data_IF_559929829545
#
_entry.id   IF_559929829545
#
_cell.length_a   1.000
_cell.length_b   1.000
_cell.length_c   1.000
_cell.angle_alpha   90.00
_cell.angle_beta   90.00
_cell.angle_gamma   90.00
#
_symmetry.space_group_name_H-M   'P 1'
#
loop_
_entity.id
_entity.type
_entity.pdbx_description
1 polymer ?
#
# COMPACT_ATOMS: atom_id res chain seq x y z
N UNK A 1 20.83 19.29 -8.24
CA UNK A 1 20.44 18.48 -7.28
C UNK A 1 21.78 18.41 -6.77
N UNK A 2 22.31 18.68 -5.59
CA UNK A 2 23.57 18.33 -4.43
C UNK A 2 24.19 17.01 -4.84
N UNK A 3 22.95 15.90 -4.69
CA UNK A 3 23.59 14.95 -5.02
C UNK A 3 23.96 14.84 -6.47
N UNK A 4 24.94 13.92 -6.86
CA UNK A 4 25.46 13.13 -8.55
C UNK A 4 25.13 11.79 -7.73
N UNK A 5 25.13 10.62 -9.03
CA UNK A 5 25.28 9.22 -9.27
C UNK A 5 26.90 9.27 -8.49
N UNK A 6 26.91 7.91 -7.65
CA UNK A 6 27.83 7.45 -7.78
C UNK A 6 28.84 6.72 -8.82
N UNK A 7 30.16 7.28 -9.05
CA UNK A 7 30.66 6.71 -10.11
C UNK A 7 30.84 5.31 -10.45
N UNK A 8 30.46 5.49 -11.42
CA UNK A 8 30.27 3.78 -12.36
C UNK A 8 29.19 3.22 -11.65
N UNK A 9 27.83 4.00 -10.60
CA UNK A 9 26.54 3.38 -10.60
C UNK A 9 26.10 3.19 -11.78
N UNK A 10 25.19 2.19 -12.04
CA UNK A 10 24.21 1.27 -13.04
C UNK A 10 22.96 0.76 -12.21
N UNK A 11 21.90 1.47 -12.76
CA UNK A 11 20.57 0.87 -12.06
C UNK A 11 20.40 -0.36 -12.48
N UNK A 12 19.64 -0.87 -12.21
CA UNK A 12 18.72 -2.36 -12.46
C UNK A 12 17.36 -2.43 -12.23
N UNK A 13 16.81 -3.02 -13.72
CA UNK A 13 15.54 -3.09 -14.01
C UNK A 13 14.70 -4.16 -14.03
N UNK A 14 15.31 -5.22 -14.03
CA UNK A 14 14.93 -6.47 -14.61
C UNK A 14 15.80 -7.69 -13.56
N UNK A 15 15.47 -8.84 -13.62
CA UNK A 15 16.08 -10.44 -13.44
C UNK A 15 16.88 -10.00 -12.33
N UNK A 16 16.47 -9.56 -10.93
CA UNK A 16 16.94 -9.48 -9.52
C UNK A 16 15.85 -10.17 -8.37
N UNK A 17 16.83 -9.88 -7.25
CA UNK A 17 15.97 -10.50 -5.85
C UNK A 17 16.05 -9.26 -4.96
N UNK A 18 14.79 -9.02 -4.13
CA UNK A 18 15.09 -8.19 -2.85
C UNK A 18 15.16 -8.99 -1.78
N UNK A 19 15.89 -8.38 -0.90
CA UNK A 19 15.78 -9.21 0.93
C UNK A 19 15.01 -9.60 1.19
N UNK A 20 13.67 -8.83 1.08
CA UNK A 20 12.08 -8.58 1.69
C UNK A 20 11.27 -7.58 0.95
N UNK A 21 9.51 -7.73 1.74
CA UNK A 21 8.94 -7.25 1.65
C UNK A 21 7.96 -6.82 2.89
N UNK A 22 7.76 -5.11 3.07
CA UNK A 22 7.29 -4.79 4.35
C UNK A 22 5.89 -4.39 4.19
N UNK A 23 4.90 -4.85 4.23
CA UNK A 23 3.50 -4.72 4.64
C UNK A 23 2.70 -3.46 5.55
N UNK A 24 2.41 -2.54 4.90
CA UNK A 24 1.87 -1.37 5.87
C UNK A 24 0.61 -1.39 5.87
N UNK A 25 -0.26 -2.21 5.53
CA UNK A 25 -1.71 -2.12 5.73
C UNK A 25 -2.34 -1.96 6.57
N UNK A 26 -1.90 -3.14 7.76
CA UNK A 26 -2.40 -3.01 9.08
C UNK A 26 -2.31 -1.50 9.68
N UNK A 27 -0.61 -1.00 9.62
CA UNK A 27 -0.32 0.36 10.66
C UNK A 27 -1.30 1.63 9.58
N UNK A 28 -0.77 1.27 8.83
CA UNK A 28 -1.21 2.64 8.01
C UNK A 28 -2.52 2.86 7.75
N UNK A 29 -3.50 1.78 7.67
CA UNK A 29 -4.84 1.37 7.45
C UNK A 29 -5.52 1.85 8.82
N UNK A 30 -4.95 1.25 9.78
CA UNK A 30 -5.43 1.75 11.02
C UNK A 30 -5.60 3.41 11.44
N UNK A 31 -4.23 3.82 10.97
CA UNK A 31 -3.94 5.64 11.37
C UNK A 31 -5.00 6.34 10.56
N UNK A 32 -5.16 5.77 9.21
CA UNK A 32 -6.32 6.79 8.72
C UNK A 32 -7.62 6.75 8.95
N UNK A 33 -8.03 5.56 9.60
CA UNK A 33 -9.58 5.46 10.01
C UNK A 33 -9.84 6.47 11.30
N UNK A 34 -10.79 7.46 11.35
CA UNK A 34 -11.14 8.17 11.92
C UNK A 34 -12.16 7.42 13.21
N UNK A 35 -12.25 5.96 13.14
CA UNK A 35 -12.25 4.87 14.20
C UNK A 35 -12.09 3.99 14.37
N UNK A 36 -12.02 3.47 15.93
CA UNK A 36 -11.70 1.85 16.27
C UNK A 36 -11.79 0.78 15.26
N UNK A 37 -11.04 0.09 15.12
CA UNK A 37 -10.83 -1.21 14.59
C UNK A 37 -11.20 -2.57 15.62
N UNK A 38 -12.22 -3.30 15.26
CA UNK A 38 -12.52 -4.05 16.31
C UNK A 38 -11.13 -5.37 16.47
N UNK A 39 -10.85 -5.67 17.20
CA UNK A 39 -9.59 -6.52 17.39
C UNK A 39 -9.93 -7.82 16.21
N UNK A 40 -10.85 -8.23 16.78
CA UNK A 40 -10.92 -9.91 15.42
C UNK A 40 -10.70 -9.44 13.97
N UNK A 41 -11.31 -8.40 13.71
CA UNK A 41 -10.87 -8.00 11.94
C UNK A 41 -9.72 -7.46 11.87
N UNK A 42 -8.86 -7.14 12.88
CA UNK A 42 -7.75 -6.95 12.57
C UNK A 42 -6.71 -8.04 12.72
N UNK A 43 -7.33 -8.41 13.23
CA UNK A 43 -6.56 -10.82 13.04
C UNK A 43 -6.78 -10.88 12.35
N UNK A 44 -8.51 -11.09 11.62
CA UNK A 44 -8.74 -11.87 10.52
C UNK A 44 -7.54 -11.13 9.34
N UNK A 45 -7.55 -10.12 8.94
CA UNK A 45 -6.94 -9.45 7.44
C UNK A 45 -5.22 -9.60 8.27
N UNK A 46 -4.80 -9.55 9.41
CA UNK A 46 -4.05 -9.68 9.69
C UNK A 46 -3.12 -11.22 9.04
N UNK A 47 -4.03 -12.20 9.32
CA UNK A 47 -4.18 -13.96 8.73
C UNK A 47 -4.08 -13.74 7.31
N UNK A 48 -5.17 -13.57 6.33
CA UNK A 48 -4.92 -13.18 5.33
C UNK A 48 -4.45 -12.40 4.45
N UNK A 49 -3.44 -11.45 5.15
CA UNK A 49 -1.97 -11.16 4.41
C UNK A 49 -1.11 -12.14 4.70
N UNK A 50 -0.90 -12.74 6.19
CA UNK A 50 0.36 -13.85 6.03
C UNK A 50 -0.09 -15.06 5.14
N UNK A 51 -1.28 -15.38 4.76
CA UNK A 51 -1.95 -16.36 3.76
C UNK A 51 -1.41 -16.23 2.47
N UNK A 52 -1.47 -15.02 2.09
CA UNK A 52 -0.61 -14.48 0.66
C UNK A 52 1.11 -14.66 0.81
N UNK A 53 1.52 -15.04 1.69
CA UNK A 53 2.53 -15.06 1.68
C UNK A 53 3.51 -14.24 2.42
N UNK A 54 2.89 -13.34 2.72
CA UNK A 54 3.70 -12.20 2.91
C UNK A 54 4.25 -12.12 4.62
N UNK A 55 5.31 -12.02 4.83
CA UNK A 55 5.88 -12.37 5.98
C UNK A 55 6.80 -11.50 7.40
N UNK A 56 6.75 -10.23 6.74
CA UNK A 56 6.95 -8.76 7.11
C UNK A 56 5.41 -7.79 7.39
N UNK A 57 4.91 -7.83 8.30
CA UNK A 57 4.00 -7.34 8.73
C UNK A 57 4.44 -6.17 9.62
N UNK A 58 4.10 -4.76 9.15
CA UNK A 58 4.13 -3.55 10.13
C UNK A 58 2.50 -2.88 10.51
N UNK A 59 2.31 -3.93 11.96
CA UNK A 59 1.23 -4.53 12.85
C UNK A 59 1.08 -3.50 12.69
N UNK A 60 1.04 -2.66 14.17
CA UNK A 60 0.36 -1.40 14.48
C UNK A 60 1.32 -0.55 15.21
N UNK A 61 1.24 0.66 15.39
CA UNK A 61 1.79 1.76 16.92
C UNK A 61 1.44 2.39 17.99
N UNK A 62 -0.09 1.58 18.01
CA UNK A 62 -1.00 1.76 19.20
C UNK A 62 -0.47 0.89 20.29
N UNK A 63 -1.01 1.51 21.64
CA UNK A 63 -0.84 0.71 23.04
C UNK A 63 -1.57 -0.48 22.94
N UNK A 64 -2.90 -1.16 22.47
CA UNK A 64 -3.50 -1.94 22.28
C UNK A 64 -2.77 -3.33 21.20
N UNK A 65 -2.27 -2.55 20.21
CA UNK A 65 -1.26 -3.48 19.41
C UNK A 65 0.06 -4.82 19.68
N UNK A 66 0.53 -4.30 20.66
CA UNK A 66 1.04 -5.76 21.50
C UNK A 66 0.70 -6.60 21.60
N UNK A 67 -0.69 -6.74 22.92
CA UNK A 67 -1.37 -7.84 22.88
C UNK A 67 -2.08 -8.32 21.87
N UNK A 68 -2.42 -7.52 20.91
CA UNK A 68 -3.02 -8.48 19.41
C UNK A 68 -1.45 -9.19 18.43
N UNK A 69 -0.16 -8.36 18.88
CA UNK A 69 0.74 -9.31 18.02
C UNK A 69 0.84 -10.10 18.75
N UNK A 70 1.38 -9.93 20.17
CA UNK A 70 1.44 -11.58 20.82
C UNK A 70 -0.12 -13.08 20.42
N UNK A 71 -0.81 -12.52 20.63
CA UNK A 71 -2.17 -13.39 19.95
C UNK A 71 -2.01 -13.62 18.76
N UNK A 72 -1.99 -13.19 17.90
CA UNK A 72 -1.71 -13.48 15.92
C UNK A 72 -0.61 -14.27 15.79
N UNK A 73 0.94 -14.16 16.77
CA UNK A 73 1.81 -14.78 16.49
C UNK A 73 1.81 -16.19 17.13
N UNK A 74 1.22 -16.32 18.44
CA UNK A 74 0.40 -17.30 19.23
C UNK A 74 -0.33 -18.61 18.05
N UNK A 75 -1.36 -17.56 17.43
CA UNK A 75 -2.24 -18.31 16.59
C UNK A 75 -1.60 -18.97 14.88
N UNK A 76 -0.46 -17.85 14.67
CA UNK A 76 0.18 -18.57 13.48
C UNK A 76 0.84 -19.88 13.71
N UNK A 77 1.69 -19.42 14.99
CA UNK A 77 2.66 -20.51 15.39
C UNK A 77 1.95 -22.21 15.81
N UNK A 78 0.79 -21.87 16.58
CA UNK A 78 -0.28 -23.19 16.35
C UNK A 78 -0.43 -23.71 14.95
N UNK A 79 -0.44 -23.05 14.04
CA UNK A 79 -1.03 -23.89 12.70
C UNK A 79 0.09 -24.38 12.37
N UNK A 80 1.21 -23.04 12.80
CA UNK A 80 2.92 -23.73 11.94
C UNK A 80 3.90 -23.34 13.11
N UNK A 81 4.37 -24.14 13.43
CA UNK A 81 5.49 -24.20 14.21
C UNK A 81 7.01 -23.63 13.97
N UNK A 82 7.19 -24.07 12.49
CA UNK A 82 7.95 -23.11 12.02
C UNK A 82 7.83 -21.84 10.99
N UNK A 83 6.97 -21.39 11.55
CA UNK A 83 6.57 -19.32 10.86
C UNK A 83 7.77 -18.79 11.57
N UNK A 84 8.02 -18.40 10.14
CA UNK A 84 9.10 -17.25 10.28
C UNK A 84 8.16 -15.75 9.86
N UNK A 85 7.05 -15.43 10.38
CA UNK A 85 6.08 -14.26 10.68
C UNK A 85 6.93 -13.01 11.29
N UNK A 86 7.04 -12.13 10.85
CA UNK A 86 7.73 -10.92 11.82
C UNK A 86 6.65 -9.84 11.75
N UNK A 87 6.29 -9.53 12.82
CA UNK A 87 5.97 -8.43 13.31
C UNK A 87 6.24 -7.05 13.04
N UNK A 88 6.03 -5.89 13.12
CA UNK A 88 6.92 -4.42 13.71
C UNK A 88 5.89 -4.05 14.03
N UNK A 89 6.58 -3.16 15.05
CA UNK A 89 5.64 -2.29 15.83
C UNK A 89 6.05 -0.59 15.61
N UNK A 90 5.42 -0.13 15.09
CA UNK A 90 5.93 1.47 15.15
C UNK A 90 6.00 2.37 16.51
N UNK A 91 7.36 2.24 16.92
CA UNK A 91 7.57 2.87 18.46
C UNK A 91 7.86 4.44 18.11
N UNK A 92 7.40 5.40 18.69
CA UNK A 92 7.26 6.61 18.61
C UNK A 92 8.39 7.36 20.07
N UNK A 93 9.43 7.79 19.59
CA UNK A 93 10.36 7.92 20.62
C UNK A 93 9.77 8.82 22.26
N UNK A 94 8.25 9.72 21.83
CA UNK A 94 7.52 10.62 22.75
C UNK A 94 6.98 10.29 23.38
N UNK A 95 6.37 8.37 22.93
CA UNK A 95 5.63 7.64 23.49
C UNK A 95 6.09 6.41 24.34
N UNK A 96 7.36 6.47 24.25
CA UNK A 96 7.93 5.09 24.61
C UNK A 96 7.63 4.14 25.75
N UNK A 97 7.66 4.67 26.89
CA UNK A 97 7.59 4.81 28.61
C UNK A 97 6.28 3.53 28.34
N UNK A 98 5.00 4.01 28.12
CA UNK A 98 3.72 3.15 28.24
C UNK A 98 4.03 2.38 27.60
N UNK A 99 4.47 2.15 26.42
CA UNK A 99 4.60 1.22 25.39
C UNK A 99 5.45 -0.05 26.27
N UNK A 100 6.92 0.24 26.39
CA UNK A 100 7.86 -0.47 27.31
C UNK A 100 7.31 -0.94 28.28
N UNK A 101 6.19 -0.72 29.30
CA UNK A 101 5.83 -1.15 29.96
C UNK A 101 4.35 -2.33 29.55
N UNK A 102 4.27 -2.28 28.22
CA UNK A 102 3.53 -3.19 27.45
C UNK A 102 4.67 -4.41 27.35
N UNK A 103 5.39 -4.34 26.32
CA UNK A 103 6.36 -5.17 26.08
C UNK A 103 7.16 -6.01 27.24
N UNK A 104 7.23 -5.27 28.26
CA UNK A 104 7.76 -6.13 29.61
C UNK A 104 6.90 -7.48 29.95
N UNK A 105 5.39 -7.55 30.06
CA UNK A 105 5.10 -8.36 29.94
C UNK A 105 4.81 -9.42 28.47
N UNK A 106 5.41 -9.23 27.64
CA UNK A 106 5.74 -9.93 26.05
C UNK A 106 6.63 -11.17 26.60
N UNK A 107 5.71 -12.54 25.52
CA UNK A 107 6.63 -13.69 25.92
C UNK A 107 8.14 -13.31 25.42
N UNK A 108 8.74 -14.17 25.90
CA UNK A 108 10.22 -14.11 25.72
C UNK A 108 10.55 -14.66 24.11
N UNK A 109 9.63 -16.03 24.19
CA UNK A 109 10.12 -17.23 23.35
C UNK A 109 9.22 -16.40 21.81
N UNK A 110 8.57 -15.46 21.93
CA UNK A 110 8.08 -14.81 21.02
C UNK A 110 8.47 -13.43 20.25
N UNK A 111 9.47 -12.87 20.94
CA UNK A 111 10.29 -11.78 20.66
C UNK A 111 11.29 -11.46 19.52
N UNK A 112 11.31 -13.11 19.07
CA UNK A 112 11.96 -12.99 18.00
C UNK A 112 11.17 -13.01 16.63
N UNK A 113 9.52 -12.93 16.31
CA UNK A 113 8.90 -12.47 15.86
C UNK A 113 8.61 -11.25 15.72
N UNK A 114 9.21 -10.74 16.62
CA UNK A 114 9.00 -8.88 16.33
C UNK A 114 9.99 -8.04 16.33
N UNK A 115 9.63 -6.97 15.57
CA UNK A 115 10.77 -6.29 15.46
C UNK A 115 10.34 -4.65 15.59
N UNK A 116 11.19 -4.14 16.80
CA UNK A 116 10.97 -2.81 16.66
C UNK A 116 11.47 -1.86 15.81
N UNK A 117 10.70 -1.12 15.65
CA UNK A 117 10.69 -0.08 14.59
C UNK A 117 10.58 1.17 14.89
N UNK A 118 11.60 1.92 15.49
CA UNK A 118 11.76 3.40 15.83
C UNK A 118 11.11 4.21 14.80
N UNK A 119 9.70 4.62 14.75
CA UNK A 119 9.83 5.84 13.63
C UNK A 119 9.67 6.83 14.51
N UNK A 120 10.25 7.65 13.26
CA UNK A 120 10.42 9.31 12.98
C UNK A 120 11.34 10.09 13.98
N UNK A 121 12.36 9.29 14.00
CA UNK A 121 13.34 9.93 14.69
C UNK A 121 13.88 11.09 13.83
N UNK A 122 13.61 12.08 14.77
CA UNK A 122 14.71 13.58 14.94
C UNK A 122 15.73 13.23 15.84
N UNK A 123 16.99 13.16 15.02
CA UNK A 123 18.16 12.86 15.82
C UNK A 123 18.68 14.02 16.29
N UNK A 124 18.48 15.25 15.97
CA UNK A 124 18.67 16.56 16.96
C UNK A 124 18.28 17.12 18.01
N UNK A 125 17.08 16.49 18.21
CA UNK A 125 16.58 16.55 19.38
C UNK A 125 16.91 15.81 20.31
N UNK A 126 16.57 14.34 19.96
CA UNK A 126 16.53 13.21 20.24
C UNK A 126 17.09 12.35 20.70
N UNK A 127 18.46 12.22 20.10
CA UNK A 127 19.72 11.34 19.68
C UNK A 127 20.11 10.50 21.29
N UNK A 128 20.21 11.23 22.33
CA UNK A 128 20.11 10.17 23.57
C UNK A 128 19.12 9.31 24.24
N UNK A 129 18.01 9.82 24.12
CA UNK A 129 16.79 9.05 24.10
C UNK A 129 16.67 7.57 23.39
N UNK A 130 16.80 8.44 21.98
CA UNK A 130 16.82 7.11 21.31
C UNK A 130 18.04 5.96 21.54
N UNK A 131 19.14 6.40 21.82
CA UNK A 131 20.14 5.11 22.40
C UNK A 131 19.66 4.80 23.72
N UNK A 132 18.99 5.35 24.92
CA UNK A 132 18.63 4.88 25.35
C UNK A 132 17.13 4.11 25.58
N UNK A 133 16.30 4.43 24.87
CA UNK A 133 15.24 3.61 24.61
C UNK A 133 15.50 1.81 23.61
N UNK A 134 16.48 2.78 22.72
CA UNK A 134 17.34 1.26 22.44
C UNK A 134 17.61 -0.20 23.23
N UNK A 135 18.38 0.82 24.39
CA UNK A 135 19.17 -0.07 25.20
C UNK A 135 18.04 -0.80 26.14
N UNK A 136 16.81 -0.20 26.66
CA UNK A 136 15.50 -0.49 27.07
C UNK A 136 14.91 -1.67 26.54
N UNK A 137 14.44 -2.09 25.22
CA UNK A 137 13.89 -2.74 24.49
C UNK A 137 14.75 -4.22 24.57
N UNK A 138 16.11 -4.20 24.29
CA UNK A 138 17.47 -4.67 24.13
C UNK A 138 17.37 -5.35 24.94
N UNK A 139 17.55 -5.29 26.25
CA UNK A 139 17.70 -5.65 27.44
C UNK A 139 16.63 -6.81 28.12
N UNK A 140 15.35 -6.11 27.72
CA UNK A 140 14.05 -6.81 27.24
C UNK A 140 14.37 -8.46 26.90
N UNK A 141 15.10 -8.61 25.79
CA UNK A 141 15.36 -9.64 25.23
C UNK A 141 15.18 -9.49 23.12
N UNK A 142 14.36 -7.88 22.81
CA UNK A 142 14.36 -7.71 21.56
C UNK A 142 15.62 -7.44 20.80
N UNK A 143 15.73 -8.32 19.54
CA UNK A 143 16.73 -8.79 18.59
C UNK A 143 16.56 -7.99 17.21
N UNK A 144 14.93 -7.47 16.62
CA UNK A 144 15.29 -7.52 15.71
C UNK A 144 14.64 -5.63 15.68
N UNK A 145 15.48 -4.86 15.28
CA UNK A 145 15.33 -3.49 15.42
C UNK A 145 15.51 -2.83 13.20
N UNK A 146 14.79 -1.58 13.28
CA UNK A 146 15.21 -1.05 12.42
C UNK A 146 14.24 0.42 12.30
N UNK A 147 14.60 1.27 11.78
CA UNK A 147 14.99 2.90 11.96
C UNK A 147 13.96 3.23 10.87
N UNK A 148 13.11 4.19 11.32
CA UNK A 148 12.60 5.12 10.34
C UNK A 148 12.92 6.55 10.48
N UNK A 149 13.84 7.15 9.30
CA UNK A 149 14.04 8.28 9.21
C UNK A 149 12.72 9.34 8.89
N UNK A 150 12.73 10.82 9.36
CA UNK A 150 11.99 11.87 8.80
C UNK A 150 12.66 12.20 7.82
N UNK A 151 12.26 12.55 6.72
CA UNK A 151 12.44 13.36 5.52
C UNK A 151 11.38 14.16 5.31
N UNK A 152 11.51 15.12 5.25
CA UNK A 152 10.73 16.63 5.43
C UNK A 152 11.22 16.68 3.34
N UNK A 153 11.43 15.83 2.68
CA UNK A 153 12.03 16.54 1.33
C UNK A 153 10.83 17.35 0.63
N UNK A 154 11.43 18.43 0.26
CA UNK A 154 10.33 19.48 -0.08
C UNK A 154 10.61 19.55 -1.49
N UNK A 155 11.42 19.28 -2.49
CA UNK A 155 11.23 18.82 -3.93
C UNK A 155 12.76 18.00 -4.39
N UNK A 156 13.19 18.18 -3.11
CA UNK A 156 15.43 17.68 -3.30
C UNK A 156 15.74 17.47 -2.43
N UNK A 157 17.40 16.69 -2.14
CA UNK A 157 17.92 16.76 -1.27
C UNK A 157 18.92 17.46 -1.59
N UNK A 158 19.27 18.52 -0.77
CA UNK A 158 19.94 19.27 -0.44
C UNK A 158 21.84 18.85 0.66
N UNK A 159 22.57 19.20 0.69
CA UNK A 159 23.75 19.25 2.12
C UNK A 159 23.29 18.85 3.24
N UNK A 160 22.68 19.99 3.75
CA UNK A 160 21.86 19.64 5.07
C UNK A 160 20.92 18.60 5.12
N UNK A 161 20.12 18.36 4.46
CA UNK A 161 19.45 17.15 4.31
C UNK A 161 20.38 15.64 4.44
N UNK A 162 20.90 15.83 3.54
CA UNK A 162 21.94 14.59 3.09
C UNK A 162 22.81 14.01 4.25
N UNK A 163 23.39 15.03 4.81
CA UNK A 163 23.97 15.10 5.99
C UNK A 163 22.94 14.59 7.18
N UNK A 164 21.78 15.00 7.44
CA UNK A 164 20.94 14.90 8.56
C UNK A 164 20.47 13.17 8.24
N UNK A 165 20.78 12.81 7.47
CA UNK A 165 19.87 11.41 7.09
C UNK A 165 21.25 10.62 7.66
N UNK A 166 22.49 11.36 7.03
CA UNK A 166 23.85 10.10 7.61
C UNK A 166 24.20 9.89 8.42
N UNK A 167 24.12 11.12 9.45
CA UNK A 167 24.30 11.33 10.95
C UNK A 167 23.64 9.98 11.75
N UNK A 168 21.98 9.81 11.12
CA UNK A 168 21.01 8.96 11.71
C UNK A 168 21.13 8.04 11.10
N UNK A 169 21.83 7.46 10.62
CA UNK A 169 22.05 6.29 9.69
C UNK A 169 23.81 5.87 10.92
N UNK A 170 24.36 6.47 10.78
CA UNK A 170 25.87 6.24 11.54
C UNK A 170 25.18 5.91 12.68
N UNK A 171 24.40 6.74 13.85
CA UNK A 171 23.86 6.53 15.06
C UNK A 171 22.87 5.35 15.40
N UNK A 172 22.27 4.43 14.06
CA UNK A 172 21.89 3.38 14.14
C UNK A 172 22.71 2.37 14.04
N UNK A 173 23.84 2.35 13.03
CA UNK A 173 24.82 1.37 12.90
C UNK A 173 25.78 1.29 14.10
N UNK A 174 25.66 2.70 14.79
CA UNK A 174 26.69 2.38 15.95
C UNK A 174 25.96 1.82 17.39
N UNK A 175 24.85 1.44 16.83
CA UNK A 175 23.70 0.29 18.12
C UNK A 175 23.54 -0.90 17.59
N UNK A 176 23.78 -1.31 16.05
CA UNK A 176 23.85 -2.59 15.59
C UNK A 176 22.45 -2.98 14.53
N UNK A 177 21.67 -1.80 14.40
CA UNK A 177 20.71 -1.87 13.39
C UNK A 177 20.99 -1.48 12.34
N UNK A 178 21.04 -2.64 10.91
CA UNK A 178 20.95 -3.08 9.91
C UNK A 178 20.07 -2.41 8.78
N UNK A 179 18.73 -2.28 9.09
CA UNK A 179 17.83 -2.00 8.43
C UNK A 179 16.66 -0.65 8.68
N UNK A 180 17.24 0.27 7.45
CA UNK A 180 16.94 1.79 7.15
C UNK A 180 15.72 2.14 6.59
N UNK A 181 14.88 2.85 7.15
CA UNK A 181 13.80 3.11 5.96
C UNK A 181 13.73 4.67 6.15
N UNK A 182 13.41 5.53 4.51
CA UNK A 182 13.77 6.20 4.46
C UNK A 182 12.11 6.95 4.13
N UNK A 183 12.02 7.80 5.04
CA UNK A 183 10.23 8.23 4.83
C UNK A 183 10.20 9.45 3.99
N UNK A 184 9.23 9.15 2.51
CA UNK A 184 8.84 10.23 2.18
C UNK A 184 7.53 10.39 2.69
N UNK A 185 7.57 11.41 3.88
CA UNK A 185 5.60 10.81 4.65
C UNK A 185 5.20 12.23 4.08
N UNK A 186 5.77 12.92 3.15
CA UNK A 186 4.59 14.21 2.35
C UNK A 186 4.33 13.48 1.26
N UNK A 187 4.68 12.73 0.33
CA UNK A 187 4.93 12.37 -0.85
C UNK A 187 5.47 13.24 -2.05
N UNK A 188 6.51 14.22 -1.31
CA UNK A 188 7.14 15.27 -2.09
C UNK A 188 7.82 14.80 -2.78
N UNK A 189 8.41 13.55 -2.81
CA UNK A 189 10.10 13.16 -3.40
C UNK A 189 10.14 12.73 -4.74
N UNK A 190 10.83 13.58 -5.70
CA UNK A 190 10.56 12.98 -7.34
C UNK A 190 11.58 11.84 -7.72
N UNK A 191 10.90 10.93 -8.27
CA UNK A 191 11.39 9.57 -8.67
C UNK A 191 13.45 9.90 -9.15
N UNK A 192 13.76 11.39 -9.87
CA UNK A 192 14.41 11.55 -10.28
C UNK A 192 15.71 12.14 -8.35
N UNK A 193 15.15 12.63 -7.48
CA UNK A 193 15.77 13.02 -6.48
C UNK A 193 16.15 11.27 -5.34
N UNK A 194 14.93 10.74 -5.95
CA UNK A 194 14.70 8.93 -5.31
C UNK A 194 16.14 7.95 -5.74
N UNK A 195 16.28 8.52 -7.49
CA UNK A 195 17.39 7.52 -7.79
C UNK A 195 18.78 7.83 -7.29
N UNK A 196 19.02 9.68 -7.06
CA UNK A 196 20.37 9.76 -6.83
C UNK A 196 20.39 9.45 -5.30
N UNK A 197 19.72 9.60 -4.43
CA UNK A 197 19.47 9.45 -2.67
C UNK A 197 19.67 7.88 -2.89
N UNK A 198 19.17 6.75 -3.19
CA UNK A 198 18.95 5.27 -2.99
C UNK A 198 20.47 4.95 -3.54
N UNK A 199 20.85 5.10 -4.75
CA UNK A 199 22.66 5.15 -5.25
C UNK A 199 23.40 5.27 -4.18
N UNK A 200 23.93 6.72 -3.59
CA UNK A 200 24.41 7.30 -2.74
C UNK A 200 24.74 6.50 -1.37
N UNK A 201 22.79 6.34 -0.80
CA UNK A 201 23.00 5.37 0.70
C UNK A 201 23.92 4.05 0.27
N UNK A 202 23.11 3.27 -0.61
CA UNK A 202 23.98 2.02 -1.04
C UNK A 202 25.36 2.24 -1.30
N UNK A 203 25.70 2.70 -2.15
CA UNK A 203 27.53 3.46 -2.04
C UNK A 203 27.97 3.00 -0.96
N UNK A 204 27.69 4.07 -0.07
CA UNK A 204 28.15 5.17 1.58
C UNK A 204 27.85 3.66 2.39
N UNK A 205 26.99 3.08 2.57
CA UNK A 205 26.64 2.00 3.62
C UNK A 205 25.69 0.33 2.65
N UNK A 206 26.73 -0.52 2.11
CA UNK A 206 26.69 -1.43 1.62
C UNK A 206 26.28 -2.75 2.52
N UNK A 207 26.34 -2.16 3.38
CA UNK A 207 25.85 -3.52 4.20
C UNK A 207 24.16 -3.32 4.58
N UNK A 208 23.74 -2.17 4.95
CA UNK A 208 22.64 -1.98 5.19
C UNK A 208 21.19 -2.37 4.39
N UNK A 209 20.54 -3.05 4.60
CA UNK A 209 18.98 -3.01 4.24
C UNK A 209 18.74 -1.61 4.13
N UNK A 210 17.49 -1.10 3.08
CA UNK A 210 16.95 0.28 2.80
C UNK A 210 15.77 0.04 1.93
N UNK A 211 15.00 0.37 2.64
CA UNK A 211 13.47 0.56 2.16
C UNK A 211 13.15 2.10 1.62
N UNK A 212 12.06 2.42 0.97
CA UNK A 212 11.39 3.57 0.88
C UNK A 212 9.84 3.16 1.62
N UNK A 213 9.31 4.37 2.62
CA UNK A 213 8.34 4.85 2.83
C UNK A 213 7.42 5.47 2.10
N UNK A 214 6.86 5.03 1.08
CA UNK A 214 6.95 6.16 -0.30
C UNK A 214 4.91 6.42 -0.14
N UNK A 215 4.92 7.96 0.56
CA UNK A 215 3.58 8.27 0.17
C UNK A 215 3.04 8.73 -1.65
N UNK A 216 1.62 8.91 -1.13
CA UNK A 216 1.27 7.95 -2.92
C UNK A 216 0.69 10.46 -3.07
N UNK A 217 0.89 10.83 -2.47
CA UNK A 217 0.13 12.53 -2.61
C UNK A 217 0.27 12.95 -3.91
N UNK A 218 1.03 12.52 -4.65
CA UNK A 218 1.38 13.48 -5.93
C UNK A 218 1.52 11.94 -6.91
N UNK A 219 0.92 10.96 -6.92
CA UNK A 219 1.03 9.49 -7.89
C UNK A 219 2.16 9.16 -7.74
N UNK A 220 3.29 9.45 -6.92
CA UNK A 220 4.81 8.96 -7.22
C UNK A 220 4.94 8.30 -6.25
N UNK A 221 4.59 7.59 -5.14
CA UNK A 221 4.62 6.48 -4.48
C UNK A 221 5.38 5.11 -4.92
N UNK A 222 4.36 4.69 -5.79
CA UNK A 222 5.03 3.86 -6.78
C UNK A 222 6.00 3.78 -7.40
N UNK A 223 6.16 5.34 -8.48
CA UNK A 223 7.25 5.81 -9.13
C UNK A 223 8.39 5.14 -7.83
N UNK A 224 8.34 5.99 -7.33
CA UNK A 224 9.84 6.19 -6.16
C UNK A 224 9.89 4.63 -5.65
N UNK A 225 9.19 3.85 -4.91
CA UNK A 225 9.13 2.77 -4.50
C UNK A 225 10.07 1.76 -5.75
N UNK A 226 9.72 1.97 -6.78
CA UNK A 226 10.31 1.25 -7.76
C UNK A 226 11.56 1.72 -8.06
N UNK A 227 11.67 3.07 -8.02
CA UNK A 227 13.01 3.90 -8.62
C UNK A 227 14.04 3.22 -7.27
N UNK A 228 13.69 3.10 -6.02
CA UNK A 228 14.73 3.58 -5.17
C UNK A 228 15.42 1.69 -5.28
N UNK A 229 13.94 0.80 -5.59
CA UNK A 229 15.03 -1.00 -5.76
C UNK A 229 15.85 -1.05 -7.22
N UNK A 230 15.62 0.02 -8.00
CA UNK A 230 16.35 0.21 -9.37
C UNK A 230 17.78 0.22 -9.12
N UNK A 231 18.20 1.57 -8.60
CA UNK A 231 19.19 1.93 -7.74
C UNK A 231 19.70 1.40 -6.43
N UNK A 232 19.23 0.03 -5.89
CA UNK A 232 20.01 -0.57 -5.42
C UNK A 232 19.07 -0.70 -3.80
N UNK A 233 18.24 0.04 -3.65
CA UNK A 233 17.72 -0.44 -2.06
C UNK A 233 17.09 -2.02 -2.30
N UNK A 234 17.32 -2.79 -1.06
CA UNK A 234 16.93 -4.12 -1.19
C UNK A 234 15.71 -4.67 -0.58
N UNK A 235 15.34 -3.37 0.35
CA UNK A 235 13.51 -3.77 0.51
C UNK A 235 12.54 -2.87 0.05
N UNK A 236 11.41 -3.31 0.24
CA UNK A 236 10.40 -2.58 -0.86
C UNK A 236 9.06 -2.38 -0.22
N UNK A 237 8.33 -1.71 0.40
CA UNK A 237 7.48 -1.41 0.87
C UNK A 237 6.07 -1.30 0.39
N UNK A 238 4.85 -1.77 0.81
CA UNK A 238 3.71 -1.11 0.29
C UNK A 238 2.27 -1.71 1.28
N UNK A 239 1.23 -1.17 0.60
CA UNK A 239 0.16 -1.60 1.35
C UNK A 239 -1.20 -2.57 0.13
N UNK A 240 -1.80 -3.38 0.70
CA UNK A 240 -2.98 -3.91 0.09
C UNK A 240 -3.71 -2.70 -0.35
N UNK A 241 -4.41 -2.81 -1.62
CA UNK A 241 -5.13 -2.00 -2.12
C UNK A 241 -4.73 -0.13 -2.19
N UNK A 242 -3.02 -0.25 -2.14
CA UNK A 242 -2.61 0.89 -1.55
C UNK A 242 -2.93 1.74 -0.25
N UNK A 243 -3.49 1.09 0.57
CA UNK A 243 -3.70 1.22 2.11
C UNK A 243 -2.58 2.21 2.61
N UNK A 244 -3.38 3.76 2.87
CA UNK A 244 -1.97 4.55 3.64
C UNK A 244 -2.76 5.73 4.24
N UNK A 245 -1.82 6.53 5.25
CA UNK A 245 -2.83 7.75 5.16
C UNK A 245 -2.47 8.74 3.90
N UNK A 246 -3.76 9.48 4.36
CA UNK A 246 -4.10 10.51 3.23
C UNK A 246 -4.19 9.63 1.72
N UNK A 247 -3.35 9.82 0.57
CA UNK A 247 -3.35 9.55 -0.54
C UNK A 247 -3.11 7.35 -0.85
N UNK A 248 -2.30 6.99 0.37
CA UNK A 248 -2.03 5.92 0.47
C UNK A 248 -0.43 5.66 -0.19
N UNK A 249 -0.31 4.29 -0.15
CA UNK A 249 1.24 3.67 -0.97
C UNK A 249 1.14 2.69 -1.62
N UNK A 250 2.00 2.54 -2.62
CA UNK A 250 2.47 1.57 -3.37
C UNK A 250 1.57 0.16 -3.18
N UNK A 251 0.29 0.14 -4.23
CA UNK A 251 -0.37 -1.10 -4.08
C UNK A 251 0.20 -2.55 -4.17
N UNK A 252 0.69 -3.20 -3.28
CA UNK A 252 1.02 -4.38 -3.18
C UNK A 252 0.53 -5.29 -4.41
N UNK A 253 -0.49 -5.28 -5.39
CA UNK A 253 -1.08 -6.12 -6.10
C UNK A 253 -0.63 -5.57 -7.55
N UNK A 254 -0.14 -4.32 -7.33
CA UNK A 254 0.60 -3.93 -8.96
C UNK A 254 1.74 -3.82 -8.42
N UNK A 255 2.27 -3.85 -7.26
CA UNK A 255 3.94 -4.07 -7.45
C UNK A 255 4.27 -5.87 -8.03
N UNK A 256 3.46 -6.58 -7.21
CA UNK A 256 3.40 -8.08 -7.88
C UNK A 256 3.25 -8.31 -9.41
N UNK A 257 2.30 -7.52 -10.14
CA UNK A 257 2.09 -7.33 -11.39
C UNK A 257 3.54 -6.80 -12.13
N UNK A 258 4.68 -5.84 -11.59
CA UNK A 258 5.60 -5.21 -12.16
C UNK A 258 6.79 -6.33 -11.52
N UNK A 259 6.85 -6.93 -10.95
CA UNK A 259 7.76 -7.98 -10.49
C UNK A 259 7.77 -9.19 -11.27
N UNK A 260 6.33 -9.51 -11.28
CA UNK A 260 5.96 -10.85 -12.18
C UNK A 260 7.02 -10.07 -13.98
N UNK A 261 6.40 -9.21 -14.04
CA UNK A 261 6.81 -9.15 -16.18
C UNK A 261 8.44 -8.89 -15.93
N UNK A 262 9.11 -8.22 -14.86
CA UNK A 262 10.12 -7.39 -14.76
C UNK A 262 11.35 -8.87 -13.66
N UNK A 263 10.61 -10.31 -13.68
CA UNK A 263 11.45 -11.16 -13.33
C UNK A 263 12.00 -11.25 -11.85
N UNK A 264 11.47 -9.96 -10.87
CA UNK A 264 11.80 -9.40 -9.42
C UNK A 264 11.09 -10.45 -8.84
N UNK A 265 11.96 -11.36 -7.84
CA UNK A 265 12.04 -12.02 -6.95
C UNK A 265 11.88 -11.33 -5.54
N UNK A 266 11.51 -12.07 -4.45
CA UNK A 266 11.26 -11.39 -3.02
C UNK A 266 11.88 -13.01 -2.23
N UNK A 267 12.57 -12.60 -1.65
CA UNK A 267 13.41 -13.69 -0.66
C UNK A 267 12.63 -14.45 -0.01
N UNK A 268 12.62 -15.91 -0.34
CA UNK A 268 11.71 -16.73 0.46
C UNK A 268 9.92 -16.28 0.74
N UNK A 269 10.00 -15.53 -0.29
CA UNK A 269 7.89 -15.30 -0.32
C UNK A 269 7.74 -15.44 -1.99
N UNK A 270 6.78 -16.26 -2.18
CA UNK A 270 5.83 -16.48 -2.90
C UNK A 270 4.62 -15.75 -2.82
N UNK A 271 4.44 -14.97 -3.66
CA UNK A 271 2.97 -14.24 -3.68
C UNK A 271 2.30 -14.48 -4.73
N UNK A 272 1.06 -14.84 -4.20
CA UNK A 272 -0.35 -15.64 -4.68
C UNK A 272 -1.29 -14.58 -5.55
N UNK A 273 -1.26 -14.30 -6.35
CA UNK A 273 -2.29 -12.81 -7.17
C UNK A 273 -3.58 -12.98 -6.85
N UNK A 274 -3.58 -14.44 -7.22
CA UNK A 274 -5.64 -14.23 -6.45
C UNK A 274 -5.64 -14.39 -5.57
N UNK A 275 -4.63 -14.45 -4.27
CA UNK A 275 -5.20 -14.00 -2.98
C UNK A 275 -5.36 -12.84 -2.40
N UNK A 276 -4.09 -11.84 -3.44
CA UNK A 276 -3.79 -10.74 -3.29
C UNK A 276 -5.27 -9.92 -3.43
N UNK A 277 -5.94 -10.03 -4.73
CA UNK A 277 -6.73 -9.78 -4.52
C UNK A 277 -8.09 -9.34 -4.10
N UNK A 278 -7.88 -10.65 -3.09
CA UNK A 278 -9.08 -10.67 -1.97
C UNK A 278 -8.70 -10.36 -0.84
N UNK A 279 -7.28 -10.19 -0.56
CA UNK A 279 -7.36 -9.10 0.46
C UNK A 279 -7.26 -7.73 0.90
N UNK A 280 -6.81 -7.12 -0.58
CA UNK A 280 -6.92 -5.95 -1.08
C UNK A 280 -8.68 -5.57 -0.84
N UNK A 281 -9.72 -6.31 -1.31
CA UNK A 281 -11.15 -6.10 -0.75
C UNK A 281 -11.18 -6.25 0.58
N UNK A 282 -10.91 -7.30 1.32
CA UNK A 282 -11.14 -7.70 2.63
C UNK A 282 -10.47 -6.35 3.63
N UNK A 283 -9.21 -6.04 2.89
CA UNK A 283 -8.79 -4.26 3.79
C UNK A 283 -9.71 -3.44 3.20
N UNK A 284 -10.23 -3.42 2.29
CA UNK A 284 -11.51 -2.07 2.00
C UNK A 284 -12.51 -2.31 3.13
N UNK A 285 -12.90 -3.40 3.39
CA UNK A 285 -13.83 -4.03 4.44
C UNK A 285 -13.68 -3.59 5.82
N UNK A 286 -12.58 -3.97 6.27
CA UNK A 286 -11.88 -4.07 7.01
C UNK A 286 -11.41 -2.33 7.60
N UNK A 287 -10.99 -1.47 6.97
CA UNK A 287 -11.26 -0.19 7.16
C UNK A 287 -12.60 0.58 6.55
N UNK A 288 -13.35 0.30 5.83
CA UNK A 288 -14.75 0.43 5.61
C UNK A 288 -13.96 2.08 4.66
N UNK A 289 -13.49 1.72 3.74
CA UNK A 289 -13.55 2.28 2.70
C UNK A 289 -13.85 2.19 1.81
N UNK A 290 -14.34 3.11 0.82
CA UNK A 290 -15.32 3.25 -0.51
C UNK A 290 -14.25 2.61 -0.98
N UNK A 291 -14.48 1.43 -2.27
CA UNK A 291 -13.85 0.90 -3.33
C UNK A 291 -13.42 1.88 -4.36
N UNK A 292 -12.43 1.93 -4.70
CA UNK A 292 -11.96 2.54 -6.51
C UNK A 292 -11.95 1.83 -6.92
N UNK A 293 -13.07 1.68 -8.02
CA UNK A 293 -13.71 0.91 -8.69
C UNK A 293 -12.84 0.50 -10.14
N UNK A 294 -12.08 1.73 -10.33
CA UNK A 294 -10.76 2.27 -11.54
C UNK A 294 -9.57 1.78 -10.66
N UNK A 295 -9.46 1.62 -9.59
CA UNK A 295 -7.78 1.01 -9.53
C UNK A 295 -7.10 -0.13 -10.17
N UNK A 296 -5.99 0.13 -10.06
CA UNK A 296 -5.35 -0.17 -11.34
C UNK A 296 -5.25 -1.81 -10.19
N UNK A 297 -5.01 -2.60 -11.64
CA UNK A 297 -5.08 -4.23 -11.31
C UNK A 297 -5.97 -4.93 -10.71
N UNK A 298 -6.69 -3.55 -9.79
CA UNK A 298 -7.97 -4.34 -8.69
C UNK A 298 -8.94 -3.75 -8.71
N UNK A 299 -9.55 -3.45 -9.07
CA UNK A 299 -10.26 -2.28 -9.60
C UNK A 299 -11.56 -3.08 -9.66
N UNK A 300 -12.95 -3.33 -9.37
CA UNK A 300 -14.06 -3.99 -9.77
C UNK A 300 -14.57 -4.08 -11.28
N UNK A 301 -14.39 -2.88 -12.21
CA UNK A 301 -14.57 -2.31 -13.28
C UNK A 301 -13.30 -2.32 -14.58
N UNK A 302 -12.28 -2.84 -13.80
CA UNK A 302 -11.07 -2.34 -14.61
C UNK A 302 -11.01 -3.57 -15.88
N UNK A 303 -11.86 -4.65 -15.84
CA UNK A 303 -11.80 -5.26 -17.08
C UNK A 303 -13.14 -5.35 -17.61
N UNK A 304 -13.52 -4.46 -17.86
CA UNK A 304 -14.84 -3.78 -18.50
C UNK A 304 -14.37 -3.04 -19.61
N UNK A 305 -14.49 -3.53 -20.88
CA UNK A 305 -14.14 -2.45 -22.49
C UNK A 305 -15.28 -2.06 -23.04
N UNK A 306 -15.34 -1.51 -23.61
CA UNK A 306 -16.26 -0.45 -25.03
C UNK A 306 -15.95 -2.01 -26.25
N UNK A 307 -17.27 -2.24 -26.16
CA UNK A 307 -17.29 -3.10 -27.59
C UNK A 307 -16.61 -2.13 -28.60
N UNK A 308 -16.33 -1.35 -28.95
CA UNK A 308 -16.15 -0.22 -30.01
C UNK A 308 -14.34 -0.43 -30.21
N UNK A 309 -13.60 -0.33 -29.17
CA UNK A 309 -12.12 -0.14 -28.75
C UNK A 309 -11.85 -0.90 -28.09
N UNK A 310 -11.92 -2.10 -27.66
CA UNK A 310 -11.27 -3.43 -26.54
C UNK A 310 -9.95 -3.20 -26.85
N UNK A 311 -9.27 -2.98 -25.77
CA UNK A 311 -8.12 -3.61 -25.55
C UNK A 311 -7.67 -3.79 -24.03
N UNK A 312 -7.87 -4.94 -23.76
CA UNK A 312 -7.77 -5.14 -22.47
C UNK A 312 -6.28 -6.52 -22.39
N UNK A 313 -5.49 -5.50 -20.72
CA UNK A 313 -3.85 -5.82 -20.68
C UNK A 313 -4.24 -7.45 -19.99
N UNK A 314 -3.39 -8.70 -20.76
CA UNK A 314 -3.19 -9.69 -20.65
C UNK A 314 -3.23 -10.23 -18.71
N UNK A 315 -2.85 -9.51 -17.98
CA UNK A 315 -2.80 -9.81 -16.72
C UNK A 315 -3.98 -9.55 -16.02
N UNK A 316 -5.08 -8.53 -16.87
CA UNK A 316 -6.61 -8.65 -16.25
C UNK A 316 -7.55 -10.18 -16.77
N UNK A 317 -6.62 -10.75 -17.16
CA UNK A 317 -7.36 -12.38 -17.62
C UNK A 317 -7.29 -12.09 -19.10
N UNK A 318 -8.24 -14.04 -19.91
CA UNK A 318 -8.59 -13.61 -20.77
C UNK A 318 -9.33 -12.39 -21.52
N UNK A 319 -9.28 -12.38 -22.65
CA UNK A 319 -9.81 -10.58 -22.99
C UNK A 319 -11.66 -11.91 -23.41
N UNK A 320 -11.77 -13.04 -23.35
CA UNK A 320 -12.88 -13.69 -23.56
C UNK A 320 -14.00 -13.58 -22.33
N UNK A 321 -13.13 -13.62 -21.37
CA UNK A 321 -14.13 -13.17 -20.25
C UNK A 321 -13.99 -11.59 -19.58
N UNK A 322 -13.37 -10.62 -20.71
CA UNK A 322 -13.76 -9.28 -20.28
C UNK A 322 -15.59 -9.46 -20.56
N UNK A 323 -15.69 -8.37 -19.47
CA UNK A 323 -17.37 -7.85 -19.80
C UNK A 323 -17.33 -6.51 -21.10
N UNK A 324 -17.95 -6.54 -21.77
CA UNK A 324 -18.17 -5.99 -22.77
C UNK A 324 -18.72 -5.05 -22.50
N UNK A 325 -19.25 -4.13 -22.89
CA UNK A 325 -20.51 -2.62 -22.68
C UNK A 325 -20.68 -1.59 -23.93
N UNK A 326 -21.44 -1.46 -24.28
CA UNK A 326 -21.30 -0.40 -25.07
C UNK A 326 -21.67 1.35 -24.74
N UNK A 327 -20.93 2.14 -25.85
CA UNK A 327 -21.33 3.41 -25.48
C UNK A 327 -21.13 4.34 -26.64
N UNK A 328 -21.65 5.64 -26.59
CA UNK A 328 -22.04 6.46 -27.80
C UNK A 328 -20.47 6.36 -28.94
N UNK A 329 -19.50 5.99 -28.11
CA UNK A 329 -18.08 6.17 -29.32
C UNK A 329 -18.21 4.35 -29.29
N UNK A 330 -18.85 3.50 -29.18
CA UNK A 330 -18.89 2.07 -29.30
C UNK A 330 -19.94 2.16 -30.25
N UNK A 331 -20.65 3.12 -30.70
CA UNK A 331 -22.03 2.86 -31.46
C UNK A 331 -21.93 3.40 -33.45
N UNK A 332 -20.53 3.13 -33.60
CA UNK A 332 -20.03 3.06 -35.11
C UNK A 332 -20.72 2.33 -36.08
N UNK A 333 -21.22 2.16 -37.61
CA UNK A 333 -21.21 0.98 -38.02
C UNK A 333 -21.12 -0.17 -38.10
N UNK A 334 -19.64 -0.13 -38.39
CA UNK A 334 -18.77 -1.77 -37.99
C UNK A 334 -18.85 -2.24 -36.66
N UNK A 335 -19.13 -1.61 -35.80
CA UNK A 335 -19.26 -2.64 -34.35
C UNK A 335 -20.70 -2.63 -34.61
N UNK A 336 -22.15 -2.22 -34.90
CA UNK A 336 -23.05 -2.43 -34.76
C UNK A 336 -23.85 -3.51 -35.80
N UNK A 337 -23.12 -3.19 -37.20
CA UNK A 337 -22.75 -4.21 -38.16
C UNK A 337 -22.95 -5.53 -37.65
N UNK A 338 -21.69 -5.70 -37.21
CA UNK A 338 -21.38 -6.76 -36.45
C UNK A 338 -22.03 -7.58 -35.33
N UNK A 339 -22.88 -6.85 -35.09
CA UNK A 339 -23.33 -6.88 -33.84
C UNK A 339 -24.86 -7.69 -33.63
N UNK A 340 -25.12 -7.30 -35.28
CA UNK A 340 -26.84 -7.64 -35.97
C UNK A 340 -26.34 -9.06 -36.96
N UNK A 341 -25.04 -9.01 -37.25
CA UNK A 341 -24.83 -10.08 -37.84
C UNK A 341 -24.66 -11.67 -36.98
N UNK A 342 -24.04 -11.06 -35.91
CA UNK A 342 -23.89 -12.21 -35.04
C UNK A 342 -25.32 -12.11 -34.69
N UNK A 343 -26.27 -11.35 -34.17
CA UNK A 343 -27.87 -11.49 -33.66
C UNK A 343 -28.58 -12.16 -35.21
N UNK A 344 -28.26 -12.01 -36.20
CA UNK A 344 -28.81 -12.87 -37.47
C UNK A 344 -28.35 -14.39 -37.65
N UNK A 345 -26.95 -14.75 -37.58
CA UNK A 345 -26.50 -16.07 -37.88
C UNK A 345 -27.17 -17.07 -36.27
N UNK A 346 -27.36 -16.45 -35.32
CA UNK A 346 -28.29 -17.09 -34.14
C UNK A 346 -29.54 -17.09 -34.62
N UNK A 347 -30.16 -16.93 -35.17
CA UNK A 347 -31.75 -16.86 -36.04
C UNK A 347 -31.95 -17.60 -37.23
N UNK A 348 -30.98 -18.12 -37.61
CA UNK A 348 -30.70 -18.68 -39.00
C UNK A 348 -30.92 -17.84 -40.52
N UNK A 349 -31.59 -16.28 -40.47
CA UNK A 349 -31.89 -15.94 -41.07
C UNK A 349 -30.51 -14.94 -42.26
N UNK A 350 -30.40 -15.24 -43.63
CA UNK A 350 -29.30 -14.57 -43.40
C UNK A 350 -29.87 -13.20 -44.49
N UNK A 351 -30.01 -12.30 -43.79
CA UNK A 351 -29.96 -10.99 -44.43
C UNK A 351 -29.16 -9.89 -43.70
N UNK A 352 -28.48 -9.43 -44.85
CA UNK A 352 -27.41 -8.18 -44.77
C UNK A 352 -28.81 -7.04 -44.09
N UNK A 353 -28.00 -6.32 -42.74
CA UNK A 353 -29.20 -5.56 -41.78
C UNK A 353 -29.08 -4.35 -43.21
N UNK A 354 -30.41 -3.69 -43.49
CA UNK A 354 -30.44 -2.81 -44.40
C UNK A 354 -29.97 -1.48 -43.46
N UNK A 355 -29.65 -0.19 -43.94
CA UNK A 355 -29.02 1.00 -43.44
C UNK A 355 -30.21 1.15 -42.78
N UNK A 356 -31.50 1.00 -42.84
CA UNK A 356 -32.59 1.62 -42.19
C UNK A 356 -32.50 1.12 -40.69
N UNK A 357 -32.16 -0.01 -40.85
CA UNK A 357 -32.50 -1.16 -39.96
C UNK A 357 -30.89 -0.53 -38.76
N UNK A 358 -29.72 -0.35 -39.49
CA UNK A 358 -28.85 -0.12 -38.59
C UNK A 358 -28.87 1.34 -37.79
N UNK A 359 -29.87 2.12 -38.87
CA UNK A 359 -30.12 3.54 -38.00
C UNK A 359 -31.35 3.40 -36.39
N UNK A 360 -31.92 2.77 -37.08
CA UNK A 360 -33.20 2.18 -36.31
C UNK A 360 -32.53 1.67 -34.78
N UNK A 361 -31.41 0.94 -35.03
CA UNK A 361 -30.84 0.21 -34.03
C UNK A 361 -30.12 1.40 -32.89
N UNK A 362 -29.31 1.92 -34.08
CA UNK A 362 -28.77 2.76 -33.33
C UNK A 362 -29.31 3.93 -32.31
N UNK A 363 -30.68 4.41 -32.99
CA UNK A 363 -31.49 5.75 -32.08
C UNK A 363 -32.27 4.67 -30.89
N UNK A 364 -32.15 3.48 -30.86
CA UNK A 364 -32.86 2.46 -29.98
C UNK A 364 -31.89 2.73 -28.55
N UNK A 365 -30.50 2.36 -29.01
CA UNK A 365 -29.50 2.04 -28.47
C UNK A 365 -29.19 3.72 -26.99
N UNK A 366 -29.06 4.27 -27.87
CA UNK A 366 -28.93 6.13 -27.49
C UNK A 366 -30.15 6.04 -26.54
N UNK A 367 -31.17 6.14 -26.96
CA UNK A 367 -32.32 6.48 -25.89
C UNK A 367 -32.17 5.32 -24.91
N UNK A 368 -32.09 4.12 -24.89
CA UNK A 368 -31.43 3.25 -23.67
C UNK A 368 -30.65 4.12 -22.74
N UNK A 369 -29.60 4.11 -23.66
CA UNK A 369 -28.19 4.38 -22.52
C UNK A 369 -28.62 6.00 -22.55
N UNK A 370 -29.07 6.89 -22.70
CA UNK A 370 -29.70 7.68 -22.08
C UNK A 370 -30.77 7.77 -20.99
N UNK A 371 -31.67 6.92 -20.94
CA UNK A 371 -32.44 6.44 -19.82
C UNK A 371 -31.29 5.97 -18.44
N UNK A 372 -30.52 5.44 -18.89
CA UNK A 372 -29.56 4.63 -17.90
C UNK A 372 -29.00 5.86 -17.14
N UNK A 373 -28.21 6.90 -18.20
CA UNK A 373 -27.30 7.94 -17.23
C UNK A 373 -28.79 8.18 -16.53
N UNK A 374 -29.83 8.73 -16.29
CA UNK A 374 -30.73 9.24 -15.76
C UNK A 374 -31.14 8.43 -14.55
N UNK A 375 -31.23 7.00 -14.72
CA UNK A 375 -31.01 6.41 -13.44
C UNK A 375 -29.80 6.10 -12.26
N UNK A 376 -28.99 6.50 -12.82
CA UNK A 376 -27.07 6.67 -12.26
C UNK A 376 -27.31 8.10 -11.95
N UNK A 377 -28.07 8.83 -12.34
CA UNK A 377 -27.51 10.35 -12.10
C UNK A 377 -28.16 10.52 -10.51
N UNK A 378 -29.56 9.70 -10.61
CA UNK A 378 -29.76 9.58 -8.98
C UNK A 378 -29.06 9.10 -8.07
N UNK A 379 -28.88 7.50 -8.55
CA UNK A 379 -28.25 6.82 -7.42
C UNK A 379 -26.48 7.93 -7.07
N UNK A 380 -26.13 8.06 -8.02
CA UNK A 380 -24.73 8.87 -8.15
C UNK A 380 -24.99 9.75 -6.97
N UNK A 381 -26.15 10.73 -6.84
CA UNK A 381 -26.41 11.48 -5.66
C UNK A 381 -26.78 10.78 -4.39
N UNK A 382 -27.53 9.99 -4.29
CA UNK A 382 -27.80 9.59 -3.20
C UNK A 382 -26.55 8.46 -2.47
N UNK A 383 -25.41 7.95 -3.44
CA UNK A 383 -23.86 7.48 -2.86
C UNK A 383 -23.02 7.94 -2.46
N UNK A 384 -23.25 9.86 -3.28
CA UNK A 384 -22.51 11.05 -2.67
C UNK A 384 -22.92 11.36 -1.19
N UNK A 385 -23.87 11.70 -1.20
CA UNK A 385 -24.82 12.34 0.23
C UNK A 385 -24.01 10.74 1.19
N UNK A 386 -24.09 9.11 0.64
CA UNK A 386 -24.04 8.43 1.85
C UNK A 386 -22.40 8.31 2.15
N UNK A 387 -21.72 8.71 1.41
CA UNK A 387 -20.40 8.43 1.37
C UNK A 387 -19.89 9.71 2.44
N UNK A 388 -20.12 10.98 2.30
CA UNK A 388 -20.01 12.28 3.52
C UNK A 388 -20.65 11.67 4.75
N UNK A 389 -21.58 10.76 4.77
CA UNK A 389 -22.17 10.43 6.19
C UNK A 389 -20.92 9.52 6.74
N UNK A 390 -20.52 8.64 5.64
CA UNK A 390 -19.92 6.98 5.96
C UNK A 390 -18.36 8.13 7.18
N UNK A 391 -17.82 9.52 6.75
CA UNK A 391 -16.47 9.76 6.64
C UNK A 391 -16.39 11.21 7.51
N UNK A 392 -17.89 11.41 7.71
CA UNK A 392 -18.28 12.63 8.95
C UNK A 392 -18.82 12.37 10.02
N UNK A 393 -20.11 11.49 10.02
CA UNK A 393 -20.71 11.33 11.23
C UNK A 393 -20.19 10.30 12.14
N UNK A 394 -20.10 10.85 13.61
CA UNK A 394 -20.02 9.83 14.63
C UNK A 394 -18.30 10.72 14.85
N UNK A 395 -17.73 10.92 13.79
CA UNK A 395 -15.98 11.19 14.15
C UNK A 395 -15.54 11.99 15.16
N UNK A 396 -14.77 12.12 15.46
CA UNK A 396 -13.90 13.00 17.00
C UNK A 396 -12.86 13.71 16.80
N UNK A 397 -13.65 15.16 16.18
CA UNK A 397 -12.29 16.02 15.96
C UNK A 397 -11.47 16.23 16.90
N UNK A 398 -10.82 17.33 16.80
CA UNK A 398 -10.05 18.07 17.78
C UNK A 398 -10.86 18.64 18.77
N UNK A 399 -11.59 19.53 18.26
CA UNK A 399 -12.50 20.21 19.12
C UNK A 399 -13.14 19.63 20.05
N UNK A 400 -13.91 18.24 19.64
CA UNK A 400 -15.14 17.68 20.49
C UNK A 400 -13.80 17.45 21.28
N UNK A 401 -12.91 16.43 21.11
CA UNK A 401 -11.86 15.65 22.59
C UNK A 401 -11.33 16.83 23.39
N UNK A 402 -11.07 17.58 22.51
CA UNK A 402 -11.11 19.27 23.70
C UNK A 402 -12.52 19.81 24.80
N UNK A 403 -13.34 19.35 23.96
CA UNK A 403 -14.79 19.69 25.09
C UNK A 403 -15.05 18.43 25.92
N UNK A 404 -14.53 17.23 25.47
CA UNK A 404 -14.91 15.70 26.36
C UNK A 404 -14.07 16.22 27.29
N UNK A 405 -12.54 16.71 26.89
CA UNK A 405 -11.59 16.37 28.27
C UNK A 405 -11.53 17.46 29.04
N UNK A 406 -12.50 18.25 28.80
CA UNK A 406 -13.19 19.56 30.18
C UNK A 406 -13.31 19.20 31.05
N UNK A 407 -14.14 18.11 31.09
CA UNK A 407 -15.11 17.14 32.18
C UNK A 407 -14.07 16.56 33.19
N UNK A 408 -12.80 16.39 32.52
CA UNK A 408 -11.76 15.67 33.46
C UNK A 408 -11.13 16.66 34.04
N UNK A 409 -10.70 17.85 33.83
CA UNK A 409 -9.97 18.43 34.55
C UNK A 409 -10.64 19.41 35.20
N UNK A 410 -11.53 19.15 35.56
CA UNK A 410 -12.54 20.48 35.91
C UNK A 410 -12.87 20.05 37.45
#
# INVERSE_FOLDING_TARGET
MFLDFPTGHKPRFENFELAGFLDETMREGAERCPFSIPAEKKLKLARKISDCGVRDIVFGSAPSDPELMQQFIEEVKSDNPQSNIRLAFILLLNCWEPLYDKFRSFPKELMDNVCISFGMIDYKSNEQLFQRVFHKFHDLGFRHFRVSLINNFKSGVDEATYTHITRQIDASVSLGIDTVRINDSLGVCYPETMAVLAANLVHSYPRLNFCVHAHDDKGLGLQNAMTSIYNGFNLIEGGFSGFGNRSGLPAVEVLEEIFSDKNIRIQGMDLDPARLRQVGYLAEETFLVVPNVYRAVTGKIVNWENLGVANIPDYLGDSRRARRFLTDVGTHDGTLNNILETASESNKSQSTASNNALSTFRESLHEEMANVYEIKRELYSSITESIGKLYSEGVIFEEDAIEKARRFVA
#
